data_IF_721644678633
#
_entry.id   IF_721644678633
#
_cell.length_a   1.000
_cell.length_b   1.000
_cell.length_c   1.000
_cell.angle_alpha   90.00
_cell.angle_beta   90.00
_cell.angle_gamma   90.00
#
_symmetry.space_group_name_H-M   'P 1'
#
loop_
_entity.id
_entity.type
_entity.pdbx_description
1 polymer ?
#
# COMPACT_ATOMS: atom_id res chain seq x y z
N UNK A 1 41.40 -56.54 -10.78
CA UNK A 1 39.98 -56.11 -10.36
C UNK A 1 39.88 -55.07 -9.27
N UNK A 2 39.17 -53.74 -9.80
CA UNK A 2 39.09 -52.94 -9.17
C UNK A 2 37.64 -51.86 -9.29
N UNK A 3 36.92 -51.93 -7.78
CA UNK A 3 36.29 -51.40 -7.60
C UNK A 3 35.91 -50.55 -7.69
N UNK A 4 34.92 -49.73 -8.40
CA UNK A 4 34.94 -47.63 -8.30
C UNK A 4 33.62 -47.65 -7.32
N UNK A 5 33.83 -46.97 -6.42
CA UNK A 5 33.16 -46.54 -5.54
C UNK A 5 32.95 -45.52 -5.66
N UNK A 6 31.76 -44.96 -6.23
CA UNK A 6 30.75 -43.84 -7.20
C UNK A 6 30.25 -43.25 -5.49
N UNK A 7 31.32 -41.91 -5.49
CA UNK A 7 30.75 -41.00 -4.34
C UNK A 7 29.74 -40.17 -4.79
N UNK A 8 28.14 -40.74 -4.25
CA UNK A 8 27.02 -39.89 -4.39
C UNK A 8 26.96 -38.52 -3.84
N UNK A 9 27.56 -37.46 -4.38
CA UNK A 9 27.41 -36.25 -3.93
C UNK A 9 25.96 -35.70 -3.93
N UNK A 10 25.57 -35.64 -2.50
CA UNK A 10 24.04 -35.12 -2.69
C UNK A 10 24.40 -33.27 -2.78
N UNK A 11 23.26 -32.98 -3.23
CA UNK A 11 22.80 -31.64 -3.20
C UNK A 11 22.69 -31.02 -2.04
N UNK A 12 23.34 -30.16 -1.26
CA UNK A 12 22.88 -29.47 -0.36
C UNK A 12 21.92 -28.77 -0.56
N UNK A 13 20.80 -28.91 -0.64
CA UNK A 13 19.43 -28.02 -0.67
C UNK A 13 19.30 -27.12 0.23
N UNK A 14 20.10 -26.05 -0.05
CA UNK A 14 19.81 -24.93 0.75
C UNK A 14 18.69 -24.11 0.87
N UNK A 15 17.78 -24.64 1.95
CA UNK A 15 16.36 -24.23 2.24
C UNK A 15 16.46 -23.13 2.69
N UNK A 16 16.54 -21.87 2.12
CA UNK A 16 16.45 -20.26 2.20
C UNK A 16 15.63 -20.17 2.98
N UNK A 17 14.86 -20.26 4.09
CA UNK A 17 14.41 -20.10 4.80
C UNK A 17 13.78 -18.67 4.61
N UNK A 18 12.73 -18.76 3.40
CA UNK A 18 12.04 -17.56 2.98
C UNK A 18 11.66 -16.67 4.53
N UNK A 19 12.25 -15.64 5.37
CA UNK A 19 12.10 -15.05 5.80
C UNK A 19 11.19 -13.78 5.23
N UNK A 20 9.65 -13.57 5.77
CA UNK A 20 8.96 -12.79 4.87
C UNK A 20 9.21 -11.25 5.11
N UNK A 21 10.15 -11.13 3.89
CA UNK A 21 10.23 -9.76 3.39
C UNK A 21 9.57 -8.91 3.69
N UNK A 22 9.96 -8.13 5.20
CA UNK A 22 9.85 -7.58 5.24
C UNK A 22 9.10 -5.90 4.75
N UNK A 23 8.12 -4.93 5.18
CA UNK A 23 7.70 -3.77 4.18
C UNK A 23 8.65 -2.89 3.76
N UNK A 24 9.95 -3.34 5.12
CA UNK A 24 10.99 -2.58 4.48
C UNK A 24 12.68 -3.17 3.65
N UNK A 25 11.94 -4.07 3.61
CA UNK A 25 12.75 -5.00 2.00
C UNK A 25 12.30 -5.33 0.95
N UNK A 26 11.18 -4.00 0.46
CA UNK A 26 10.45 -4.11 -0.80
C UNK A 26 11.82 -2.83 -1.38
N UNK A 27 12.02 -3.32 -2.71
CA UNK A 27 13.50 -2.65 -3.10
C UNK A 27 12.91 -0.89 -3.76
N UNK A 28 13.84 -0.03 -3.76
CA UNK A 28 13.71 1.63 -3.72
C UNK A 28 12.43 1.75 -4.98
N UNK A 29 13.15 0.86 -6.06
CA UNK A 29 11.74 1.02 -7.16
C UNK A 29 10.45 0.92 -6.96
N UNK A 30 10.08 -0.40 -6.07
CA UNK A 30 8.74 -0.38 -5.35
C UNK A 30 8.70 0.88 -4.45
N UNK A 31 8.84 1.07 -3.37
CA UNK A 31 8.82 2.46 -3.10
C UNK A 31 8.54 3.43 -4.00
N UNK A 32 9.50 3.84 -4.87
CA UNK A 32 9.28 5.17 -5.64
C UNK A 32 7.76 4.94 -6.45
N UNK A 33 7.30 3.67 -6.97
CA UNK A 33 6.33 3.56 -7.94
C UNK A 33 4.78 3.69 -6.72
N UNK A 34 4.92 3.60 -5.59
CA UNK A 34 3.93 4.06 -4.21
C UNK A 34 3.47 4.54 -4.41
N UNK A 35 4.79 5.81 -3.67
CA UNK A 35 4.89 7.09 -3.73
C UNK A 35 4.19 8.00 -5.11
N UNK A 36 4.66 7.58 -5.67
CA UNK A 36 3.93 8.42 -6.80
C UNK A 36 2.69 8.20 -7.33
N UNK A 37 1.97 6.74 -7.26
CA UNK A 37 0.58 6.36 -6.93
C UNK A 37 -0.10 7.58 -5.98
N UNK A 38 0.47 7.99 -4.82
CA UNK A 38 -0.22 7.90 -3.40
C UNK A 38 -0.14 9.21 -3.82
N UNK A 39 0.68 10.14 -4.31
CA UNK A 39 0.90 11.39 -4.67
C UNK A 39 -0.17 11.85 -5.72
N UNK A 40 -0.42 10.67 -7.08
CA UNK A 40 -1.50 11.44 -8.04
C UNK A 40 -2.77 11.20 -7.26
N UNK A 41 -3.63 10.07 -6.18
CA UNK A 41 -4.23 10.23 -5.89
C UNK A 41 -4.83 11.22 -4.77
N UNK A 42 -3.34 11.88 -3.77
CA UNK A 42 -3.62 13.21 -3.47
C UNK A 42 -4.17 13.73 -4.28
N UNK A 43 -3.48 14.23 -5.38
CA UNK A 43 -3.88 15.29 -6.51
C UNK A 43 -5.63 15.20 -6.76
N UNK A 44 -6.23 13.98 -6.74
CA UNK A 44 -6.91 14.16 -7.62
C UNK A 44 -7.87 13.90 -6.06
N UNK A 45 -7.81 14.03 -4.90
CA UNK A 45 -8.43 13.92 -3.89
C UNK A 45 -9.00 15.53 -3.91
N UNK A 46 -7.38 16.12 -3.81
CA UNK A 46 -7.56 17.55 -3.94
C UNK A 46 -7.82 18.71 -4.92
N UNK A 47 -8.08 18.04 -6.26
CA UNK A 47 -9.32 18.45 -7.01
C UNK A 47 -10.43 18.21 -7.37
N UNK A 48 -10.85 17.27 -6.20
CA UNK A 48 -12.25 17.09 -5.92
C UNK A 48 -13.14 15.98 -7.53
N UNK A 49 -12.11 15.76 -8.32
CA UNK A 49 -12.02 15.17 -9.62
C UNK A 49 -12.46 13.27 -9.40
N UNK A 50 -14.06 12.99 -9.22
CA UNK A 50 -14.86 11.92 -9.05
C UNK A 50 -13.94 10.45 -10.33
N UNK A 51 -13.78 10.85 -11.47
CA UNK A 51 -13.26 9.73 -12.29
C UNK A 51 -12.00 9.56 -12.33
N UNK A 52 -10.96 10.65 -11.85
CA UNK A 52 -9.70 10.87 -11.83
C UNK A 52 -9.26 9.91 -10.18
N UNK A 53 -10.30 10.28 -9.11
CA UNK A 53 -10.11 9.18 -8.00
C UNK A 53 -10.52 8.07 -8.02
N UNK A 54 -11.75 7.34 -8.63
CA UNK A 54 -12.09 5.71 -9.17
C UNK A 54 -11.22 5.57 -10.22
N UNK A 55 -10.34 6.14 -11.26
CA UNK A 55 -9.47 5.68 -11.87
C UNK A 55 -8.10 4.77 -11.32
N UNK A 56 -7.20 6.41 -10.62
CA UNK A 56 -6.07 5.67 -9.43
C UNK A 56 -6.60 4.67 -8.37
N UNK A 57 -7.38 4.58 -7.88
CA UNK A 57 -8.01 3.72 -6.90
C UNK A 57 -8.34 2.33 -7.68
N UNK A 58 -8.82 2.33 -8.64
CA UNK A 58 -8.69 0.64 -9.23
C UNK A 58 -7.26 0.39 -10.10
N UNK A 59 -6.37 1.45 -9.99
CA UNK A 59 -5.17 0.71 -10.53
C UNK A 59 -4.23 0.26 -9.32
N UNK A 60 -4.56 0.85 -7.97
CA UNK A 60 -3.99 0.89 -6.93
C UNK A 60 -4.27 -0.28 -6.59
N UNK A 61 -5.69 -1.15 -6.53
CA UNK A 61 -6.31 -2.38 -6.02
C UNK A 61 -5.69 -3.12 -6.93
N UNK A 62 -5.68 -3.47 -7.86
CA UNK A 62 -5.31 -4.46 -9.13
C UNK A 62 -3.52 -4.96 -8.77
N UNK A 63 -3.24 -3.94 -8.21
CA UNK A 63 -1.03 -4.25 -8.07
C UNK A 63 -1.07 -4.81 -6.29
N UNK A 64 -1.72 -4.86 -5.81
CA UNK A 64 -1.93 -5.46 -4.76
C UNK A 64 -1.97 -7.05 -4.67
N UNK A 65 -2.72 -7.08 -5.55
CA UNK A 65 -2.88 -8.83 -5.82
C UNK A 65 -2.07 -9.90 -6.21
N UNK A 66 -0.30 -9.51 -5.43
CA UNK A 66 0.23 -10.75 -5.74
C UNK A 66 2.19 -10.15 -4.77
N UNK A 67 2.07 -9.23 -4.23
CA UNK A 67 2.85 -8.48 -3.31
C UNK A 67 2.82 -8.51 -1.86
N UNK A 68 3.46 -8.26 -1.39
CA UNK A 68 3.93 -8.31 0.06
C UNK A 68 3.47 -6.61 0.05
N UNK A 69 2.69 -5.98 0.53
CA UNK A 69 2.59 -4.35 0.50
C UNK A 69 3.45 -4.07 1.60
N UNK A 70 3.88 -2.52 1.83
CA UNK A 70 4.83 -1.65 2.45
C UNK A 70 3.15 -1.35 3.89
N UNK A 71 3.24 -1.87 4.83
CA UNK A 71 2.12 -1.20 5.94
C UNK A 71 1.30 0.18 5.54
N UNK A 72 2.18 1.17 5.25
CA UNK A 72 1.34 2.46 4.78
C UNK A 72 0.91 2.23 2.95
N UNK A 73 1.13 0.88 2.53
CA UNK A 73 0.47 1.39 1.01
C UNK A 73 -0.66 0.05 1.33
N UNK A 74 -0.72 -0.40 2.17
CA UNK A 74 -1.69 -1.25 2.87
C UNK A 74 -3.01 0.08 3.44
N UNK A 75 -2.51 1.16 3.96
CA UNK A 75 -3.43 2.55 4.15
C UNK A 75 -3.83 2.88 2.92
N UNK A 76 -3.30 2.82 1.55
CA UNK A 76 -3.56 3.69 0.05
C UNK A 76 -5.24 2.66 0.13
N UNK A 77 -5.07 1.34 0.03
CA UNK A 77 -6.39 0.40 0.08
C UNK A 77 -7.12 0.91 1.08
N UNK A 78 -7.02 1.36 2.04
CA UNK A 78 -8.15 1.68 2.99
C UNK A 78 -8.90 3.29 2.30
N UNK A 79 -7.97 4.17 2.18
CA UNK A 79 -8.16 5.26 1.29
C UNK A 79 -8.92 5.42 0.64
N UNK A 80 -8.49 4.39 -0.70
CA UNK A 80 -9.85 3.87 -2.02
C UNK A 80 -10.84 3.53 -1.53
N UNK A 81 -10.63 2.74 -0.61
CA UNK A 81 -12.29 1.93 -0.05
C UNK A 81 -13.34 3.03 0.39
N UNK A 82 -12.77 3.99 1.04
CA UNK A 82 -13.24 4.95 1.49
C UNK A 82 -14.02 6.12 0.94
N UNK A 83 -13.06 6.31 -0.64
CA UNK A 83 -13.59 7.53 -1.38
C UNK A 83 -14.17 6.83 -2.40
N UNK A 84 -14.33 5.20 -3.05
CA UNK A 84 -14.97 4.54 -3.49
C UNK A 84 -16.56 4.47 -2.87
N UNK A 85 -16.47 4.10 -1.24
CA UNK A 85 -18.01 3.81 -0.80
C UNK A 85 -18.85 5.48 -0.97
N UNK A 86 -17.65 6.24 -0.87
CA UNK A 86 -18.30 7.96 -1.06
C UNK A 86 -18.52 8.06 -2.28
N UNK A 87 -17.87 7.75 -3.28
CA UNK A 87 -18.11 8.13 -4.72
C UNK A 87 -19.75 7.24 -4.99
N UNK A 88 -20.22 5.80 -4.65
CA UNK A 88 -21.24 4.88 -4.80
C UNK A 88 -22.01 5.36 -3.64
N UNK A 89 -21.92 5.56 -2.18
CA UNK A 89 -23.16 5.52 -1.50
C UNK A 89 -23.35 6.87 -1.11
N UNK A 90 -22.50 8.13 -0.95
CA UNK A 90 -22.43 9.46 -1.11
C UNK A 90 -22.27 9.66 0.71
N UNK A 91 -22.71 10.64 1.22
CA UNK A 91 -22.85 10.34 3.31
C UNK A 91 -23.37 9.13 3.75
N UNK A 92 -22.43 8.49 4.36
CA UNK A 92 -23.17 7.29 5.16
C UNK A 92 -22.60 7.00 6.37
N UNK A 93 -22.73 6.42 7.03
CA UNK A 93 -21.83 5.60 8.43
C UNK A 93 -21.41 5.18 8.02
N UNK A 94 -21.48 3.97 6.90
CA UNK A 94 -20.21 2.91 6.01
C UNK A 94 -19.22 4.14 5.89
N UNK A 95 -19.14 5.27 5.05
CA UNK A 95 -18.50 6.09 4.92
C UNK A 95 -17.76 6.43 5.85
N UNK A 96 -18.04 7.34 7.08
CA UNK A 96 -17.32 7.65 7.87
C UNK A 96 -16.54 6.69 8.73
N UNK A 97 -17.17 5.49 8.77
CA UNK A 97 -16.00 4.28 9.77
C UNK A 97 -14.78 4.12 8.38
N UNK A 98 -15.36 3.89 7.12
CA UNK A 98 -14.21 3.49 6.17
C UNK A 98 -13.14 4.86 6.29
N UNK A 99 -13.30 6.10 6.08
CA UNK A 99 -12.31 7.32 6.41
C UNK A 99 -11.96 7.22 7.82
N UNK A 100 -12.32 6.65 8.90
CA UNK A 100 -11.56 6.37 9.83
C UNK A 100 -10.46 5.23 10.23
N UNK A 101 -11.18 4.12 9.19
CA UNK A 101 -9.94 3.08 9.47
C UNK A 101 -8.83 3.39 8.05
N UNK A 102 -9.25 4.53 6.97
CA UNK A 102 -8.28 4.64 6.37
C UNK A 102 -7.40 5.77 7.44
N UNK A 103 -7.75 7.15 8.00
CA UNK A 103 -6.96 7.73 8.80
C UNK A 103 -5.84 6.64 9.85
N UNK A 104 -6.74 6.16 10.42
CA UNK A 104 -5.76 4.91 11.26
C UNK A 104 -4.81 4.29 10.58
N UNK A 105 -5.14 3.56 9.73
CA UNK A 105 -4.06 2.76 8.87
C UNK A 105 -2.39 3.77 8.67
N UNK A 106 -3.29 4.60 7.66
CA UNK A 106 -2.33 6.01 7.11
C UNK A 106 -1.41 6.70 8.56
N UNK A 107 -1.96 6.71 9.32
CA UNK A 107 -1.43 7.09 11.12
C UNK A 107 -0.60 6.48 11.29
N UNK A 108 -0.36 5.28 11.43
CA UNK A 108 0.57 4.16 11.75
C UNK A 108 2.44 4.28 10.78
N UNK A 109 1.68 4.97 9.78
CA UNK A 109 2.72 4.77 8.31
C UNK A 109 4.30 5.55 9.83
N UNK A 110 5.43 4.70 8.99
CA UNK A 110 6.35 5.11 9.52
C UNK A 110 7.59 5.79 8.84
N UNK A 111 8.98 6.41 8.87
CA UNK A 111 9.34 6.77 7.99
C UNK A 111 10.32 5.86 7.08
N UNK A 112 10.57 5.42 5.49
CA UNK A 112 11.65 4.63 4.73
C UNK A 112 12.35 5.19 4.54
N UNK A 113 13.28 5.00 4.79
CA UNK A 113 14.75 5.35 4.45
C UNK A 113 14.96 5.50 2.91
N UNK A 114 14.51 4.17 2.46
CA UNK A 114 14.81 3.97 0.91
C UNK A 114 13.88 4.75 0.18
N UNK A 115 13.05 5.75 0.62
CA UNK A 115 11.96 6.86 -0.14
C UNK A 115 11.45 7.36 1.03
N UNK A 116 12.01 8.65 1.41
CA UNK A 116 11.77 9.58 2.59
C UNK A 116 10.62 10.48 2.15
N UNK A 117 10.07 10.49 1.02
CA UNK A 117 9.04 11.32 0.56
C UNK A 117 7.99 10.29 1.59
N UNK A 118 7.84 9.51 1.38
CA UNK A 118 6.61 8.35 1.55
C UNK A 118 5.58 8.47 2.88
N UNK A 119 6.68 8.90 3.52
CA UNK A 119 6.04 9.31 5.15
C UNK A 119 5.30 10.41 5.16
N UNK A 120 5.99 11.92 5.00
CA UNK A 120 5.17 12.78 4.67
C UNK A 120 3.81 12.93 4.07
N UNK A 121 3.88 12.01 2.40
CA UNK A 121 2.45 11.91 1.67
C UNK A 121 1.73 11.02 2.74
N UNK A 122 2.13 9.86 3.18
CA UNK A 122 1.26 9.56 4.28
C UNK A 122 0.72 9.87 5.36
N UNK A 123 0.96 11.35 5.74
CA UNK A 123 0.60 12.42 7.06
C UNK A 123 -0.04 13.07 5.91
N UNK A 124 -0.17 13.83 4.68
CA UNK A 124 -0.36 14.70 4.08
C UNK A 124 -1.69 13.66 3.36
N UNK A 125 -2.03 12.44 3.03
CA UNK A 125 -3.23 11.68 3.01
C UNK A 125 -4.29 11.11 4.21
N UNK A 126 -3.70 11.47 5.57
CA UNK A 126 -4.11 11.07 6.58
C UNK A 126 -5.05 12.54 7.15
N UNK A 127 -4.50 13.39 6.82
CA UNK A 127 -5.09 14.88 6.88
C UNK A 127 -6.16 15.00 5.90
N UNK A 128 -6.05 14.40 4.72
CA UNK A 128 -7.25 14.50 3.67
C UNK A 128 -8.10 14.00 4.08
N UNK A 129 -7.94 12.43 4.49
CA UNK A 129 -9.07 11.37 5.09
C UNK A 129 -10.18 12.12 6.32
N UNK A 130 -9.38 12.94 7.30
CA UNK A 130 -9.73 13.55 8.54
C UNK A 130 -10.70 14.71 7.74
N UNK A 131 -10.40 15.75 7.28
CA UNK A 131 -10.64 16.39 6.23
C UNK A 131 -12.14 16.42 5.97
N UNK A 132 -11.83 15.13 5.10
CA UNK A 132 -13.07 14.71 3.99
C UNK A 132 -13.90 13.69 5.31
N UNK A 133 -13.78 13.15 6.32
CA UNK A 133 -14.31 12.58 7.85
C UNK A 133 -14.88 13.85 8.18
N UNK A 134 -14.07 14.85 8.67
CA UNK A 134 -14.99 16.17 9.43
C UNK A 134 -16.20 16.94 8.51
N UNK A 135 -16.06 16.43 7.02
CA UNK A 135 -17.08 17.35 6.02
C UNK A 135 -18.29 16.38 5.86
N UNK A 136 -18.41 15.14 5.93
CA UNK A 136 -19.06 13.82 5.69
C UNK A 136 -19.60 13.48 6.73
N UNK A 137 -19.16 13.41 7.87
CA UNK A 137 -19.42 12.98 9.31
C UNK A 137 -19.92 13.96 10.20
#
# INVERSE_FOLDING_TARGET
MNRIVSRIALPILLLSAATPASAQDASPQVWNDWVYRAGTLLKAIESGEESQVNLYCRNIQREVGGKYLPQWATGLIYVCDALKTGLTQGRSRALCNRLRNAESELGKAKPVEAEPRAYPLARQLTEAMRGLRQGMC
#
